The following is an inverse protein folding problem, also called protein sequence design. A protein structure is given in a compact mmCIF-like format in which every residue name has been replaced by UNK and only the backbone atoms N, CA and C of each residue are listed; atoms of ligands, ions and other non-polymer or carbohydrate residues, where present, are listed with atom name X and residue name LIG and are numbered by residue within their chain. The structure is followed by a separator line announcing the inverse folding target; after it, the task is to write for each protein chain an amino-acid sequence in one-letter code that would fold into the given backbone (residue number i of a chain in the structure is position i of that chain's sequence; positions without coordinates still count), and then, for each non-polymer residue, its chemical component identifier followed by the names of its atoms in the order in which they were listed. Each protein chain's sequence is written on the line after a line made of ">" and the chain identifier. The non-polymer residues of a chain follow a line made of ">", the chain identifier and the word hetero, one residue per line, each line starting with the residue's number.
data_IF_980974845964
#
_entry.id   IF_980974845964
#
_cell.length_a   1.000
_cell.length_b   1.000
_cell.length_c   1.000
_cell.angle_alpha   90.00
_cell.angle_beta   90.00
_cell.angle_gamma   90.00
#
_symmetry.space_group_name_H-M   'P 1'
#
loop_
_entity.id
_entity.type
_entity.pdbx_description
1 polymer ?
#
# COMPACT_ATOMS: atom_id res chain seq x y z
N UNK A 1 4.18 19.14 -2.04
CA UNK A 1 3.43 19.98 -2.29
C UNK A 1 2.93 20.56 -0.85
N UNK A 2 3.47 21.88 -0.44
CA UNK A 2 2.86 22.35 0.84
C UNK A 2 1.52 22.69 0.62
N UNK A 3 0.61 21.93 1.54
CA UNK A 3 -0.79 22.11 1.46
C UNK A 3 -0.95 23.18 2.96
N UNK A 4 -1.75 24.74 3.00
CA UNK A 4 -1.78 25.61 3.81
C UNK A 4 -3.66 25.54 4.43
N UNK A 5 -3.20 25.39 5.73
CA UNK A 5 -4.49 24.52 6.36
C UNK A 5 -5.48 25.71 7.50
N UNK A 6 -4.51 27.13 7.34
CA UNK A 6 -4.82 28.23 8.55
C UNK A 6 -6.14 28.68 8.22
N UNK A 7 -7.08 28.28 7.14
CA UNK A 7 -8.34 28.92 7.37
C UNK A 7 -9.68 27.91 7.68
N UNK A 8 -8.98 26.26 7.21
CA UNK A 8 -9.61 25.46 7.90
C UNK A 8 -9.32 25.11 9.28
N UNK A 9 -8.19 25.45 9.97
CA UNK A 9 -7.98 25.04 11.44
C UNK A 9 -8.82 26.29 12.31
N UNK A 10 -9.14 27.37 11.61
CA UNK A 10 -10.00 28.83 12.53
C UNK A 10 -10.95 29.00 12.21
N UNK A 11 -11.61 28.07 11.42
CA UNK A 11 -13.22 27.93 10.96
C UNK A 11 -13.58 26.93 11.23
N UNK A 12 -14.75 26.37 12.44
CA UNK A 12 -15.54 25.08 12.42
C UNK A 12 -16.10 25.10 11.08
N UNK A 13 -16.04 24.01 10.09
CA UNK A 13 -17.21 24.02 9.20
C UNK A 13 -16.18 23.93 8.00
N UNK A 14 -15.31 24.60 7.83
CA UNK A 14 -14.99 25.05 6.70
C UNK A 14 -14.13 23.70 5.83
N UNK A 15 -13.87 23.88 4.83
CA UNK A 15 -13.17 22.59 4.17
C UNK A 15 -12.25 23.13 3.09
N UNK A 16 -11.50 22.36 2.60
CA UNK A 16 -10.28 23.33 1.41
C UNK A 16 -10.06 21.66 1.06
N UNK A 17 -9.91 21.63 -0.20
CA UNK A 17 -9.75 20.71 -1.16
C UNK A 17 -8.68 20.94 -2.54
N UNK A 18 -7.65 19.87 -2.33
CA UNK A 18 -6.49 20.48 -3.60
C UNK A 18 -6.23 19.16 -4.21
N UNK A 19 -6.00 18.74 -5.67
CA UNK A 19 -5.93 18.19 -6.28
C UNK A 19 -4.27 18.07 -6.65
N UNK A 20 -3.56 17.32 -6.91
CA UNK A 20 -2.18 17.22 -7.69
C UNK A 20 -1.67 15.89 -8.10
N UNK A 21 -0.80 15.95 -9.45
CA UNK A 21 -0.10 15.00 -9.54
C UNK A 21 1.72 14.78 -8.92
N UNK A 22 2.11 13.69 -8.19
CA UNK A 22 3.13 13.19 -7.50
C UNK A 22 3.94 12.16 -7.86
N UNK A 23 4.70 12.31 -8.76
CA UNK A 23 5.96 11.53 -9.59
C UNK A 23 6.62 10.93 -8.15
N UNK A 24 6.43 9.78 -8.29
CA UNK A 24 7.54 8.61 -6.92
C UNK A 24 7.99 7.29 -8.01
N UNK A 25 8.36 7.76 -9.20
CA UNK A 25 8.86 6.44 -10.47
C UNK A 25 10.34 6.02 -9.78
N UNK A 26 11.02 7.13 -9.12
CA UNK A 26 12.29 6.65 -8.57
C UNK A 26 12.13 5.70 -7.24
N UNK A 27 11.21 5.13 -6.49
CA UNK A 27 10.75 4.68 -5.47
C UNK A 27 11.75 3.10 -5.58
N UNK A 28 12.88 2.36 -5.41
CA UNK A 28 12.77 1.32 -5.33
C UNK A 28 12.01 0.29 -4.04
N UNK A 29 11.48 -0.36 -4.41
CA UNK A 29 11.14 -1.24 -3.80
C UNK A 29 11.58 -3.02 -4.04
N UNK A 30 12.16 -3.21 -3.16
CA UNK A 30 13.08 -4.39 -3.77
C UNK A 30 14.09 -4.74 -5.14
N UNK A 31 14.66 -3.97 -5.38
CA UNK A 31 15.84 -4.18 -6.81
C UNK A 31 14.47 -3.39 -7.82
N UNK A 32 13.55 -2.85 -7.89
CA UNK A 32 12.43 -2.51 -8.54
C UNK A 32 11.61 -1.48 -8.28
N UNK A 33 11.45 -0.61 -10.03
CA UNK A 33 10.65 0.66 -9.87
C UNK A 33 9.61 0.55 -10.42
N UNK A 34 8.25 0.04 -9.10
CA UNK A 34 7.07 -0.66 -9.48
C UNK A 34 5.84 0.41 -9.78
N UNK A 35 6.03 2.00 -9.66
CA UNK A 35 5.35 2.79 -10.03
C UNK A 35 5.46 3.45 -11.24
N UNK A 36 4.05 2.97 -12.16
CA UNK A 36 4.06 3.24 -13.92
C UNK A 36 3.49 4.59 -14.15
N UNK A 37 2.55 5.38 -12.97
CA UNK A 37 2.01 6.64 -13.46
C UNK A 37 2.82 7.81 -12.28
N UNK A 38 2.52 9.07 -12.31
CA UNK A 38 2.41 9.43 -11.51
C UNK A 38 1.39 9.19 -10.54
N UNK A 39 1.27 9.69 -9.28
CA UNK A 39 0.15 9.82 -8.03
C UNK A 39 -1.12 10.96 -8.45
N UNK A 40 -2.26 10.50 -8.64
CA UNK A 40 -3.02 11.48 -8.21
C UNK A 40 -3.87 11.28 -7.24
N UNK A 41 -3.27 12.70 -6.69
CA UNK A 41 -3.50 12.78 -4.74
C UNK A 41 -4.71 13.94 -5.30
N UNK A 42 -6.19 13.61 -4.64
CA UNK A 42 -6.85 14.44 -3.74
C UNK A 42 -6.84 14.29 -2.39
N UNK A 43 -6.40 15.59 -2.06
CA UNK A 43 -6.28 16.17 -0.48
C UNK A 43 -7.76 17.31 0.01
N UNK A 44 -7.77 16.21 1.05
CA UNK A 44 -9.32 17.31 1.30
C UNK A 44 -8.79 17.34 2.90
N UNK A 45 -8.91 18.54 3.44
CA UNK A 45 -8.76 18.80 4.56
C UNK A 45 -10.16 19.79 5.55
N UNK A 46 -10.71 19.05 6.40
CA UNK A 46 -11.97 19.76 7.24
C UNK A 46 -11.74 19.45 8.70
N UNK A 47 -12.80 20.61 9.09
CA UNK A 47 -13.11 20.87 10.20
C UNK A 47 -14.28 20.35 10.50
N UNK A 48 -13.78 19.79 11.86
CA UNK A 48 -15.46 19.22 12.45
C UNK A 48 -15.40 19.43 14.10
N UNK A 49 -15.74 20.16 14.54
CA UNK A 49 -15.70 20.52 16.35
C UNK A 49 -14.51 20.30 16.89
N UNK A 50 -13.91 21.35 15.78
CA UNK A 50 -12.11 21.87 16.44
C UNK A 50 -11.97 20.51 16.21
N UNK A 51 -11.60 19.41 15.51
CA UNK A 51 -11.09 18.44 14.90
C UNK A 51 -10.80 18.33 12.98
N UNK A 52 -9.40 18.84 12.93
CA UNK A 52 -9.09 19.16 11.53
C UNK A 52 -8.60 17.39 11.11
N UNK A 53 -9.63 17.40 10.08
CA UNK A 53 -8.86 15.59 9.29
C UNK A 53 -8.27 15.72 8.20
N UNK A 54 -7.79 15.12 7.43
CA UNK A 54 -6.83 15.11 6.46
C UNK A 54 -7.13 13.82 5.76
N UNK A 55 -8.14 13.76 4.84
CA UNK A 55 -8.70 12.60 3.47
C UNK A 55 -7.95 12.59 2.48
N UNK A 56 -6.80 11.56 2.10
CA UNK A 56 -5.79 11.75 1.06
C UNK A 56 -6.74 10.32 -0.03
N UNK A 57 -7.30 10.64 -0.90
CA UNK A 57 -7.77 9.96 -2.26
C UNK A 57 -6.48 9.62 -3.28
N UNK A 58 -5.78 8.66 -3.37
CA UNK A 58 -5.01 8.33 -3.95
C UNK A 58 -4.97 7.41 -5.20
N UNK A 59 -4.71 7.58 -6.64
CA UNK A 59 -4.98 6.68 -7.75
C UNK A 59 -3.57 6.52 -8.37
N UNK A 60 -3.20 5.34 -8.54
CA UNK A 60 -2.22 5.07 -9.15
C UNK A 60 -1.74 3.43 -10.14
N UNK A 61 -1.02 3.89 -11.00
CA UNK A 61 -0.90 2.16 -11.42
C UNK A 61 0.41 1.51 -10.99
N UNK A 62 0.44 0.74 -10.68
CA UNK A 62 1.38 -0.39 -9.59
C UNK A 62 1.77 -1.77 -10.44
N UNK A 63 2.89 -2.11 -10.71
CA UNK A 63 3.82 -3.10 -11.50
C UNK A 63 4.37 -4.16 -10.28
N UNK A 64 4.62 -4.71 -10.54
CA UNK A 64 4.89 -5.98 -10.03
C UNK A 64 4.68 -7.58 -10.75
N UNK A 65 6.19 -8.21 -9.89
CA UNK A 65 6.04 -9.81 -10.56
C UNK A 65 5.18 -10.48 -9.44
N UNK A 66 4.13 -11.47 -10.04
CA UNK A 66 3.93 -12.27 -9.30
C UNK A 66 4.62 -12.96 -8.64
N UNK A 67 4.47 -13.19 -6.65
CA UNK A 67 5.66 -13.73 -5.97
C UNK A 67 5.41 -14.97 -6.56
N UNK A 68 4.43 -15.61 -6.25
CA UNK A 68 3.83 -17.16 -7.12
C UNK A 68 4.22 -17.80 -8.16
N UNK A 69 3.84 -17.56 -9.32
CA UNK A 69 4.25 -17.32 -10.85
C UNK A 69 5.29 -16.92 -11.28
N UNK A 70 5.88 -15.32 -10.95
CA UNK A 70 6.69 -14.54 -11.58
C UNK A 70 5.65 -13.79 -12.59
N UNK A 71 4.81 -13.55 -13.39
CA UNK A 71 4.38 -12.96 -14.07
C UNK A 71 4.50 -11.57 -14.02
N UNK A 72 4.46 -10.94 -14.62
CA UNK A 72 4.20 -9.43 -14.34
C UNK A 72 2.85 -8.85 -14.46
N UNK A 73 2.34 -8.21 -13.34
CA UNK A 73 1.37 -7.82 -13.54
C UNK A 73 1.11 -6.16 -13.34
N UNK A 74 0.00 -5.50 -13.68
CA UNK A 74 -0.03 -4.13 -13.59
C UNK A 74 -1.52 -3.68 -12.91
N UNK A 75 -1.31 -3.21 -11.81
CA UNK A 75 -2.92 -2.83 -11.48
C UNK A 75 -2.74 -1.89 -11.42
N UNK A 76 -4.43 -1.13 -11.28
CA UNK A 76 -4.60 0.43 -11.00
C UNK A 76 -5.22 0.30 -9.59
N UNK A 77 -4.16 0.78 -8.75
CA UNK A 77 -4.69 1.04 -7.79
C UNK A 77 -5.49 2.32 -7.17
N UNK A 78 -6.37 2.05 -5.96
CA UNK A 78 -7.19 3.44 -5.63
C UNK A 78 -7.12 3.09 -3.91
N UNK A 79 -6.49 4.33 -3.34
CA UNK A 79 -6.60 4.05 -2.13
C UNK A 79 -7.08 5.10 -1.26
N UNK A 80 -7.48 5.00 0.35
CA UNK A 80 -8.10 6.10 0.92
C UNK A 80 -7.62 5.83 1.80
N UNK A 81 -7.03 7.24 2.70
CA UNK A 81 -6.20 7.69 4.09
C UNK A 81 -6.92 8.82 4.55
N UNK A 82 -7.08 8.62 6.18
CA UNK A 82 -7.05 9.48 6.43
C UNK A 82 -6.74 9.83 8.29
N UNK A 83 -5.95 11.18 8.18
CA UNK A 83 -5.48 11.51 9.29
C UNK A 83 -5.90 12.82 10.16
N UNK A 84 -5.56 12.78 11.61
CA UNK A 84 -6.26 13.73 12.48
C UNK A 84 -5.05 15.12 12.39
N UNK A 85 -5.14 16.12 12.11
CA UNK A 85 -4.16 16.85 12.55
C UNK A 85 -4.34 18.04 13.78
N UNK A 86 -2.92 18.20 14.03
CA UNK A 86 -3.24 19.38 15.31
C UNK A 86 -2.58 20.17 15.09
N UNK A 87 -2.57 21.86 15.66
CA UNK A 87 -1.75 22.72 15.80
C UNK A 87 0.00 22.39 16.54
N UNK A 88 -0.32 21.70 17.95
CA UNK A 88 0.55 21.60 18.43
C UNK A 88 0.29 20.11 19.44
N UNK A 89 0.86 19.31 19.93
CA UNK A 89 0.71 17.82 20.61
C UNK A 89 0.97 18.02 22.11
N UNK A 90 0.14 17.31 22.79
CA UNK A 90 0.03 17.63 24.10
C UNK A 90 1.17 16.56 25.03
N UNK A 91 1.12 15.44 23.78
CA UNK A 91 2.09 14.72 24.07
C UNK A 91 2.73 14.36 22.74
N UNK A 92 4.49 14.04 23.10
CA UNK A 92 4.88 14.10 21.63
C UNK A 92 4.99 12.31 21.45
N UNK A 93 4.65 11.31 22.11
CA UNK A 93 4.41 10.20 21.83
C UNK A 93 3.23 9.69 21.47
N UNK A 94 2.39 10.75 20.91
CA UNK A 94 0.96 10.37 20.65
C UNK A 94 0.46 10.95 19.27
N UNK A 95 0.78 9.02 18.32
CA UNK A 95 1.14 9.20 17.21
C UNK A 95 -0.69 9.10 16.46
N UNK A 96 -1.51 9.47 17.28
CA UNK A 96 -3.02 9.22 16.58
C UNK A 96 -2.86 10.48 15.56
N UNK A 97 -2.01 11.67 15.91
CA UNK A 97 -2.22 12.83 15.25
C UNK A 97 -0.60 13.42 14.15
N UNK A 98 -1.18 13.72 13.55
CA UNK A 98 0.03 14.96 12.47
C UNK A 98 0.22 15.92 13.11
N UNK A 99 1.50 16.68 13.37
CA UNK A 99 1.82 17.96 13.94
C UNK A 99 2.01 18.93 12.87
N UNK A 100 1.20 19.99 13.16
CA UNK A 100 1.03 20.92 12.00
C UNK A 100 1.31 22.23 12.60
N UNK A 101 2.71 23.01 12.77
CA UNK A 101 2.62 24.12 13.88
C UNK A 101 2.78 25.26 12.77
N UNK A 102 2.86 25.10 11.90
CA UNK A 102 2.67 26.60 10.94
C UNK A 102 1.26 26.26 10.30
N UNK A 103 0.77 25.79 10.65
CA UNK A 103 -0.98 25.44 9.94
C UNK A 103 -0.83 25.16 8.38
N UNK A 104 0.94 24.38 8.03
CA UNK A 104 0.62 24.04 6.97
C UNK A 104 1.01 22.29 6.93
N UNK A 105 0.99 21.13 6.10
CA UNK A 105 1.48 19.82 5.95
C UNK A 105 2.43 20.37 4.30
N UNK A 106 3.22 19.20 4.61
CA UNK A 106 3.97 19.09 3.31
C UNK A 106 3.53 17.57 2.82
N UNK A 107 2.55 17.18 1.93
CA UNK A 107 2.02 16.18 1.34
C UNK A 107 2.33 14.70 1.04
N UNK A 108 3.58 15.12 0.02
CA UNK A 108 4.35 14.36 -0.28
C UNK A 108 4.81 13.25 0.39
N UNK A 109 5.20 13.90 1.21
CA UNK A 109 6.12 12.54 2.69
C UNK A 109 4.42 11.72 2.96
N UNK A 110 3.50 12.44 3.46
CA UNK A 110 2.46 11.72 3.93
C UNK A 110 1.76 10.71 2.87
N UNK A 111 1.95 11.17 2.02
CA UNK A 111 1.00 10.18 1.06
C UNK A 111 2.03 9.28 0.34
N UNK A 112 3.24 9.35 0.13
CA UNK A 112 4.34 8.45 0.00
C UNK A 112 4.42 7.04 1.16
N UNK A 113 4.38 7.92 2.62
CA UNK A 113 4.59 7.29 3.77
C UNK A 113 3.12 6.10 3.62
N UNK A 114 1.80 6.98 3.68
CA UNK A 114 0.26 6.17 3.44
C UNK A 114 0.93 4.72 2.73
N UNK A 115 1.26 5.39 1.25
CA UNK A 115 0.92 4.31 -0.22
C UNK A 115 2.12 3.13 0.66
N UNK A 116 3.21 3.12 1.15
CA UNK A 116 4.50 2.11 0.93
C UNK A 116 3.94 1.41 2.54
N UNK A 117 3.01 1.86 3.51
CA UNK A 117 2.53 1.10 4.49
C UNK A 117 1.60 0.05 3.98
N UNK A 118 0.51 0.75 3.06
CA UNK A 118 0.02 -0.02 2.38
C UNK A 118 -0.12 -1.07 1.68
N UNK A 119 0.84 -0.84 0.57
CA UNK A 119 1.48 -2.15 -0.17
C UNK A 119 1.51 -3.21 0.46
N UNK A 120 0.70 -4.30 -0.03
CA UNK A 120 0.99 -5.67 -0.10
C UNK A 120 2.30 -6.37 0.19
N UNK A 121 2.12 -7.48 1.26
CA UNK A 121 3.34 -8.54 1.49
C UNK A 121 3.17 -9.46 0.25
N UNK A 122 2.17 -9.82 -0.01
CA UNK A 122 2.32 -10.44 -1.20
C UNK A 122 1.31 -9.82 -2.49
N UNK A 123 2.55 -9.93 -3.63
CA UNK A 123 1.57 -9.49 -4.70
C UNK A 123 1.25 -11.14 -5.62
N UNK A 124 0.28 -10.98 -5.76
CA UNK A 124 -0.19 -12.12 -6.81
C UNK A 124 -0.73 -11.78 -8.04
N UNK A 125 -0.76 -12.42 -8.85
CA UNK A 125 -1.58 -12.39 -10.03
C UNK A 125 -3.00 -12.29 -10.15
N UNK A 126 -3.53 -12.82 -9.00
CA UNK A 126 -4.80 -13.50 -8.80
C UNK A 126 -4.65 -14.15 -7.39
N UNK A 127 -6.00 -14.09 -6.49
CA UNK A 127 -5.51 -14.89 -5.11
C UNK A 127 -5.75 -16.27 -5.47
N UNK A 128 -6.06 -16.73 -6.46
CA UNK A 128 -6.23 -17.93 -6.52
C UNK A 128 -4.83 -18.77 -7.63
N UNK A 129 -3.57 -17.94 -7.68
CA UNK A 129 -2.27 -18.15 -8.51
C UNK A 129 -1.67 -19.12 -8.23
N UNK A 130 -1.98 -20.35 -9.32
CA UNK A 130 -1.48 -21.84 -8.76
C UNK A 130 0.24 -22.03 -8.44
N UNK A 131 0.98 -20.63 -9.20
CA UNK A 131 2.20 -20.48 -9.13
C UNK A 131 3.07 -21.35 -10.00
N UNK A 132 4.33 -21.21 -9.61
CA UNK A 132 5.31 -22.41 -10.28
C UNK A 132 5.39 -23.66 -9.98
N UNK A 133 5.29 -24.73 -10.93
CA UNK A 133 5.88 -26.16 -10.61
C UNK A 133 6.68 -26.54 -9.77
N UNK A 134 7.15 -27.15 -8.55
CA UNK A 134 8.47 -26.95 -7.75
C UNK A 134 9.73 -27.79 -8.54
N UNK A 135 8.77 -28.54 -9.44
CA UNK A 135 10.15 -29.66 -10.03
C UNK A 135 10.70 -29.30 -11.38
N UNK A 136 9.83 -28.65 -12.45
CA UNK A 136 10.11 -27.86 -13.68
C UNK A 136 9.82 -26.42 -13.68
N UNK A 137 9.51 -25.95 -12.81
CA UNK A 137 9.22 -24.54 -12.96
C UNK A 137 8.05 -23.65 -13.95
N UNK A 138 7.54 -24.79 -14.47
CA UNK A 138 6.35 -24.59 -15.49
C UNK A 138 5.00 -23.72 -14.46
N UNK A 139 4.87 -22.74 -15.56
CA UNK A 139 3.68 -21.68 -14.73
C UNK A 139 2.48 -22.79 -14.53
N UNK A 140 2.10 -23.30 -13.17
CA UNK A 140 0.51 -23.83 -13.59
C UNK A 140 -0.77 -23.48 -13.89
N UNK A 141 -0.67 -21.83 -13.78
CA UNK A 141 -1.93 -21.35 -14.21
C UNK A 141 -2.21 -21.61 -15.28
N UNK A 142 -1.40 -22.10 -16.99
CA UNK A 142 -1.82 -21.92 -17.57
C UNK A 142 -1.77 -23.99 -18.21
N UNK A 143 -1.52 -24.69 -17.23
CA UNK A 143 -2.22 -26.23 -16.88
C UNK A 143 -1.48 -27.03 -16.36
N UNK A 144 -1.75 -28.46 -16.14
CA UNK A 144 -0.50 -29.62 -15.57
C UNK A 144 0.22 -29.65 -16.56
N UNK A 145 1.96 -29.63 -15.80
CA UNK A 145 2.70 -29.93 -16.45
C UNK A 145 3.14 -31.35 -16.36
N UNK A 146 2.36 -31.96 -15.85
CA UNK A 146 2.62 -33.64 -15.60
C UNK A 146 3.40 -34.11 -14.30
N UNK A 147 4.46 -33.52 -14.14
CA UNK A 147 5.09 -33.77 -13.08
C UNK A 147 4.51 -34.33 -11.72
N UNK A 148 4.93 -35.52 -11.11
CA UNK A 148 4.51 -36.40 -10.44
C UNK A 148 5.12 -35.66 -8.75
N UNK A 149 4.36 -35.14 -8.19
CA UNK A 149 4.28 -34.01 -6.99
C UNK A 149 3.61 -34.91 -5.31
N UNK A 150 3.99 -36.07 -5.90
CA UNK A 150 3.46 -37.18 -4.67
C UNK A 150 5.03 -37.57 -4.00
N UNK A 151 6.09 -37.16 -3.92
CA UNK A 151 7.29 -37.17 -3.74
C UNK A 151 7.28 -36.91 -2.20
N UNK A 152 7.24 -37.70 -1.55
CA UNK A 152 7.48 -37.03 0.18
C UNK A 152 8.54 -37.26 0.60
N UNK A 153 9.26 -36.27 0.71
CA UNK A 153 10.71 -36.01 0.95
C UNK A 153 11.45 -37.59 2.16
N UNK A 154 11.92 -38.10 2.28
CA UNK A 154 12.19 -39.48 3.16
C UNK A 154 12.74 -38.66 4.60
N UNK A 155 12.81 -37.44 4.75
CA UNK A 155 13.40 -37.13 5.96
C UNK A 155 12.38 -36.74 6.67
N UNK A 156 10.89 -36.69 6.15
CA UNK A 156 9.49 -35.47 6.68
C UNK A 156 8.91 -38.02 6.72
N UNK A 157 8.92 -38.63 6.25
CA UNK A 157 8.70 -39.93 5.84
C UNK A 157 7.98 -40.83 7.36
N UNK A 158 8.76 -40.62 8.06
CA UNK A 158 8.29 -40.73 9.59
C UNK A 158 7.27 -39.85 10.37
N UNK A 159 6.81 -38.72 9.51
CA UNK A 159 5.89 -37.71 9.92
C UNK A 159 4.30 -38.88 9.61
N UNK A 160 4.27 -39.59 8.37
CA UNK A 160 3.22 -40.18 8.63
C UNK A 160 2.53 -41.14 9.43
N UNK A 161 3.60 -41.88 10.37
CA UNK A 161 3.06 -42.66 11.83
C UNK A 161 2.40 -41.79 11.99
N UNK A 162 2.37 -40.03 11.98
CA UNK A 162 1.58 -39.11 13.11
C UNK A 162 -0.03 -39.19 12.94
N UNK A 163 -0.51 -39.51 12.09
CA UNK A 163 -1.89 -39.25 10.98
C UNK A 163 -2.70 -40.22 11.16
N UNK A 164 -2.09 -41.61 11.63
CA UNK A 164 -2.86 -42.85 11.17
C UNK A 164 -3.73 -42.96 12.86
N UNK A 165 -4.50 -42.15 12.86
CA UNK A 165 -5.40 -42.60 14.37
C UNK A 165 -6.87 -41.70 13.73
#
# INVERSE_FOLDING_TARGET
>A
MLFELKSVFLNEGESKELTYQLDISDIDIDGVFPFKSPVTVTATAFNRASLVTLDLNCGYDYQRSCDRCSDTVLRKVEQHFTHKLAQTLVDEANDDYIETPDFTIELDEVVISDILLALPQKFLCSPDCRGLCPKCGANLNNGDCGCDRREIDPRLAILKQLIED
#
